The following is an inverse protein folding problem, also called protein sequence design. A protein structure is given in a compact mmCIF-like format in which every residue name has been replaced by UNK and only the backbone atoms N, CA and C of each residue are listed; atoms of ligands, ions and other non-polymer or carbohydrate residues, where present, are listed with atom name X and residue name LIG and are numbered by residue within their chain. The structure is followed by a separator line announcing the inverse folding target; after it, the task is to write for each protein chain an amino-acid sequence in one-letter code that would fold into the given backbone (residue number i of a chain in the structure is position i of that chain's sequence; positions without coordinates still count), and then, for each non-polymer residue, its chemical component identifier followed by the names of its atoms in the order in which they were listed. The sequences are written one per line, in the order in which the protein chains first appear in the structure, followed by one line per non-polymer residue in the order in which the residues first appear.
data_IF_884666674707
#
_entry.id   IF_884666674707
#
_cell.length_a   1.000
_cell.length_b   1.000
_cell.length_c   1.000
_cell.angle_alpha   90.00
_cell.angle_beta   90.00
_cell.angle_gamma   90.00
#
_symmetry.space_group_name_H-M   'P 1'
#
loop_
_entity.id
_entity.type
_entity.pdbx_description
1 polymer ?
#
# COMPACT_ATOMS: atom_id res chain seq x y z
N UNK A 1 -26.96 10.39 -4.59
CA UNK A 1 -26.06 9.68 -5.09
C UNK A 1 -24.85 10.13 -4.42
N UNK A 2 -24.40 8.77 -4.04
CA UNK A 2 -23.28 8.93 -2.91
C UNK A 2 -21.75 8.97 -3.46
N UNK A 3 -21.04 10.00 -3.93
CA UNK A 3 -19.23 9.73 -3.97
C UNK A 3 -18.68 9.24 -3.43
N UNK A 4 -18.50 7.88 -3.93
CA UNK A 4 -17.53 7.19 -3.21
C UNK A 4 -16.64 7.45 -3.49
N UNK A 5 -15.83 8.53 -2.53
CA UNK A 5 -14.42 8.88 -2.43
C UNK A 5 -13.31 7.94 -1.75
N UNK A 6 -13.19 7.25 -3.11
CA UNK A 6 -11.88 6.46 -3.28
C UNK A 6 -10.90 6.10 -1.85
N UNK A 7 -11.35 5.89 -1.12
CA UNK A 7 -10.59 4.77 0.21
C UNK A 7 -10.51 3.20 -0.44
N UNK A 8 -10.26 2.82 -1.28
CA UNK A 8 -10.23 1.71 -1.86
C UNK A 8 -8.89 1.99 -3.32
N UNK A 9 -7.75 1.12 -2.72
CA UNK A 9 -6.19 1.25 -3.73
C UNK A 9 -5.00 1.21 -2.55
N UNK A 10 -5.41 1.12 -1.01
CA UNK A 10 -4.31 1.10 -0.32
C UNK A 10 -4.20 -0.59 0.07
N UNK A 11 -4.79 -1.12 -0.51
CA UNK A 11 -5.07 -2.74 0.10
C UNK A 11 -3.96 -2.99 -1.58
N UNK A 12 -4.58 -2.67 -2.32
CA UNK A 12 -3.74 -3.12 -3.72
C UNK A 12 -2.23 -2.48 -3.80
N UNK A 13 -2.19 -1.70 -3.43
CA UNK A 13 -0.55 -1.07 -3.28
C UNK A 13 -0.14 -1.48 -2.10
N UNK A 14 -0.85 -2.14 -1.07
CA UNK A 14 0.51 -2.92 0.30
C UNK A 14 0.28 -4.20 -0.92
N UNK A 15 -1.00 -4.81 -1.26
CA UNK A 15 -0.04 -6.29 -1.73
C UNK A 15 1.27 -6.21 -3.23
N UNK A 16 0.50 -5.21 -4.36
CA UNK A 16 1.63 -5.27 -4.90
C UNK A 16 3.24 -4.53 -4.48
N UNK A 17 3.77 -3.83 -3.28
CA UNK A 17 4.67 -4.00 -2.37
C UNK A 17 5.42 -5.13 -1.79
N UNK A 18 4.08 -5.86 -1.30
CA UNK A 18 4.53 -7.32 -0.71
C UNK A 18 4.89 -8.21 -1.53
N UNK A 19 4.57 -8.60 -2.40
CA UNK A 19 4.40 -9.57 -3.55
C UNK A 19 6.06 -8.78 -4.34
N UNK A 20 6.46 -7.36 -4.73
CA UNK A 20 7.31 -7.31 -4.84
C UNK A 20 8.41 -7.46 -4.00
N UNK A 21 8.51 -7.13 -2.47
CA UNK A 21 9.42 -7.85 -1.41
C UNK A 21 9.55 -8.97 -1.50
N UNK A 22 8.70 -10.27 -1.90
CA UNK A 22 9.04 -11.40 -1.51
C UNK A 22 9.25 -12.36 -2.43
N UNK A 23 8.89 -11.19 -4.16
CA UNK A 23 9.98 -11.71 -5.18
C UNK A 23 11.63 -11.28 -5.04
N UNK A 24 12.21 -10.88 -4.21
CA UNK A 24 13.27 -10.37 -3.87
C UNK A 24 13.81 -10.95 -3.19
N UNK A 25 12.95 -11.96 -2.58
CA UNK A 25 13.59 -12.84 -1.63
C UNK A 25 13.79 -12.18 -0.29
N UNK A 26 12.74 -11.36 0.44
CA UNK A 26 12.94 -10.67 1.32
C UNK A 26 12.63 -11.43 2.72
N UNK A 27 13.07 -10.81 3.99
CA UNK A 27 12.14 -11.51 4.76
C UNK A 27 10.64 -11.11 5.07
N UNK A 28 10.12 -12.22 5.44
CA UNK A 28 8.47 -11.48 5.86
C UNK A 28 8.27 -10.70 6.67
N UNK A 29 9.27 -9.81 7.78
CA UNK A 29 8.85 -8.67 8.40
C UNK A 29 9.28 -7.59 7.32
N UNK A 30 10.52 -7.61 6.58
CA UNK A 30 10.72 -6.88 5.71
C UNK A 30 9.67 -6.27 5.01
N UNK A 31 9.36 -7.55 4.24
CA UNK A 31 8.24 -7.87 3.41
C UNK A 31 6.79 -7.15 3.43
N UNK A 32 6.75 -7.16 4.72
CA UNK A 32 5.40 -6.65 5.96
C UNK A 32 5.73 -4.93 5.87
N UNK A 33 7.10 -4.59 6.10
CA UNK A 33 6.93 -3.29 6.45
C UNK A 33 7.37 -2.50 5.49
N UNK A 34 7.52 -3.31 4.23
CA UNK A 34 7.66 -2.22 2.87
C UNK A 34 6.30 -1.92 2.46
N UNK A 35 5.72 -2.84 2.50
CA UNK A 35 4.18 -2.66 2.14
C UNK A 35 3.59 -1.91 2.63
N UNK A 36 3.21 -1.76 4.26
CA UNK A 36 3.00 -1.00 5.15
C UNK A 36 3.23 0.67 4.62
N UNK A 37 4.98 0.75 4.73
CA UNK A 37 5.00 1.93 4.13
C UNK A 37 4.52 2.54 2.53
N UNK A 38 4.58 1.76 1.90
CA UNK A 38 3.84 2.09 0.33
C UNK A 38 2.21 2.46 0.48
N UNK A 39 1.15 1.28 1.37
CA UNK A 39 0.07 2.13 1.42
C UNK A 39 -0.02 3.02 2.41
N UNK A 40 0.99 3.30 3.40
CA UNK A 40 0.72 4.70 4.42
C UNK A 40 1.12 5.85 3.29
N UNK A 41 2.42 5.89 2.19
CA UNK A 41 2.51 7.03 1.57
C UNK A 41 1.15 7.07 0.76
N UNK A 42 0.49 6.45 0.41
CA UNK A 42 -0.79 6.38 -0.81
C UNK A 42 -1.70 7.16 -0.12
N UNK A 43 -2.27 7.02 1.17
CA UNK A 43 -3.15 7.18 2.01
C UNK A 43 -2.75 8.65 2.96
N UNK A 44 -1.47 9.08 2.80
CA UNK A 44 -0.79 10.26 2.92
C UNK A 44 -0.61 10.92 2.32
N UNK A 45 -0.69 10.51 0.72
CA UNK A 45 -0.38 11.37 -0.90
C UNK A 45 -1.90 11.88 -0.93
N UNK A 46 -3.46 11.39 -1.03
CA UNK A 46 -4.39 11.45 -1.30
C UNK A 46 -4.82 12.39 -0.14
N UNK A 47 -5.01 12.89 0.14
CA UNK A 47 -5.34 14.37 1.02
C UNK A 47 -4.64 15.36 -0.02
N UNK A 48 -5.56 15.43 -0.97
CA UNK A 48 -5.76 16.89 -1.62
C UNK A 48 -6.50 17.55 -0.87
N UNK A 49 -5.72 19.06 -0.59
CA UNK A 49 -6.26 20.14 0.05
C UNK A 49 -7.76 20.72 -0.57
#
# INVERSE_FOLDING_TARGET
EVLVTRVTGAGDRFMAAHMAAEARGDAPGDALNSALAAAASYVSGDVPS
#
